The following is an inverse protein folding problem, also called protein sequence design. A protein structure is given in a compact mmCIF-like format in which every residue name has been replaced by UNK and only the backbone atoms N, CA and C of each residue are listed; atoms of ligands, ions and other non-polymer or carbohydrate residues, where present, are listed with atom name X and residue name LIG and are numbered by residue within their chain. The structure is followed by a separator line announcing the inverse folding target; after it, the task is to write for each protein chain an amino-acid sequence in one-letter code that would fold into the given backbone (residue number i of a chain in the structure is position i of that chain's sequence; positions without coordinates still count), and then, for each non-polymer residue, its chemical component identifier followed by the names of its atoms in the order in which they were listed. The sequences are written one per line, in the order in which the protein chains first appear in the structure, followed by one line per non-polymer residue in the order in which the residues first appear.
data_IF_957241295392
#
_entry.id   IF_957241295392
#
_cell.length_a   1.000
_cell.length_b   1.000
_cell.length_c   1.000
_cell.angle_alpha   90.00
_cell.angle_beta   90.00
_cell.angle_gamma   90.00
#
_symmetry.space_group_name_H-M   'P 1'
#
loop_
_entity.id
_entity.type
_entity.pdbx_description
1 polymer ?
#
# COMPACT_ATOMS: atom_id res chain seq x y z
N UNK A 1 -9.31 -11.76 24.34
CA UNK A 1 -8.75 -10.54 23.57
C UNK A 1 -7.47 -10.82 22.73
N UNK A 2 -7.93 -10.74 21.39
CA UNK A 2 -7.23 -11.02 19.76
C UNK A 2 -5.90 -9.65 20.44
N UNK A 3 -4.97 -9.95 20.06
CA UNK A 3 -3.34 -9.64 20.02
C UNK A 3 -3.14 -8.73 18.43
N UNK A 4 -3.61 -7.64 17.81
CA UNK A 4 -2.90 -7.27 17.01
C UNK A 4 -1.54 -7.21 16.73
N UNK A 5 -0.89 -7.75 15.64
CA UNK A 5 0.22 -7.73 15.95
C UNK A 5 0.63 -6.64 14.57
N UNK A 6 0.69 -5.50 15.25
CA UNK A 6 1.48 -5.13 14.39
C UNK A 6 3.03 -5.34 14.08
N UNK A 7 3.24 -5.84 12.72
CA UNK A 7 4.56 -6.08 12.20
C UNK A 7 6.01 -5.72 12.75
N UNK A 8 6.04 -5.80 13.63
CA UNK A 8 6.98 -5.05 13.89
C UNK A 8 8.26 -4.68 13.32
N UNK A 9 8.25 -4.03 12.11
CA UNK A 9 9.54 -3.40 11.62
C UNK A 9 10.02 -4.32 10.24
N UNK A 10 10.86 -3.29 9.38
CA UNK A 10 10.58 -3.60 8.06
C UNK A 10 11.77 -4.62 7.62
N UNK A 11 11.64 -5.48 8.37
CA UNK A 11 12.12 -6.97 7.93
C UNK A 11 11.48 -8.20 8.87
N UNK A 12 10.06 -8.11 8.66
CA UNK A 12 9.20 -9.42 8.81
C UNK A 12 8.49 -9.58 7.78
N UNK A 13 7.58 -8.55 6.90
CA UNK A 13 7.51 -8.37 5.69
C UNK A 13 7.72 -8.83 4.49
N UNK A 14 9.32 -8.29 4.41
CA UNK A 14 10.05 -9.09 3.54
C UNK A 14 10.39 -10.59 3.98
N UNK A 15 10.35 -11.01 5.28
CA UNK A 15 10.62 -12.45 5.41
C UNK A 15 9.08 -12.99 5.02
N UNK A 16 7.90 -12.38 4.66
CA UNK A 16 6.33 -13.28 4.41
C UNK A 16 6.62 -12.50 2.95
N UNK A 17 7.04 -12.01 1.67
CA UNK A 17 6.89 -11.81 0.85
C UNK A 17 6.73 -13.19 -0.69
N UNK A 18 6.76 -13.99 0.19
CA UNK A 18 7.22 -15.54 -0.59
C UNK A 18 5.92 -16.19 -0.33
N UNK A 19 4.90 -15.57 0.50
CA UNK A 19 3.32 -15.83 0.42
C UNK A 19 2.40 -15.15 0.07
N UNK A 20 2.81 -14.07 -0.62
CA UNK A 20 1.53 -13.34 -0.55
C UNK A 20 0.94 -13.57 -2.37
N UNK A 21 -0.38 -13.21 -2.20
CA UNK A 21 -0.92 -13.14 -3.93
C UNK A 21 0.12 -12.06 -4.59
N UNK A 22 0.41 -12.85 -5.54
CA UNK A 22 0.96 -11.70 -6.90
C UNK A 22 0.42 -10.51 -6.95
N UNK A 23 -0.99 -10.12 -6.88
CA UNK A 23 -1.43 -8.43 -7.29
C UNK A 23 -0.75 -8.37 -5.89
N UNK A 24 -0.50 -8.67 -4.76
CA UNK A 24 -0.25 -7.84 -3.17
C UNK A 24 0.83 -7.77 -3.55
N UNK A 25 1.89 -8.47 -4.23
CA UNK A 25 3.36 -8.13 -4.35
C UNK A 25 3.33 -7.16 -5.42
N UNK A 26 2.75 -7.31 -6.38
CA UNK A 26 2.87 -6.33 -7.95
C UNK A 26 2.54 -4.95 -7.32
N UNK A 27 1.47 -4.75 -6.38
CA UNK A 27 1.06 -3.41 -5.80
C UNK A 27 2.22 -3.06 -4.49
N UNK A 28 2.79 -4.10 -3.86
CA UNK A 28 4.16 -3.33 -2.86
C UNK A 28 5.31 -2.89 -3.57
N UNK A 29 5.41 -3.81 -4.91
CA UNK A 29 6.78 -3.66 -6.08
C UNK A 29 6.17 -2.13 -6.73
N UNK A 30 5.22 -1.34 -7.07
CA UNK A 30 4.42 -0.65 -7.57
C UNK A 30 5.42 0.77 -6.65
N UNK A 31 4.78 0.46 -5.54
CA UNK A 31 5.39 1.08 -4.17
C UNK A 31 6.21 1.70 -3.66
N UNK A 32 7.14 0.84 -3.79
CA UNK A 32 8.50 0.38 -3.25
C UNK A 32 9.10 1.88 -3.87
N UNK A 33 9.39 1.95 -5.33
CA UNK A 33 9.73 3.17 -5.90
C UNK A 33 10.00 4.24 -5.52
N UNK A 34 8.83 4.57 -4.00
CA UNK A 34 8.93 5.86 -3.73
C UNK A 34 10.17 5.91 -2.30
N UNK A 35 10.27 4.66 -2.13
CA UNK A 35 11.51 4.36 -1.25
C UNK A 35 12.69 4.34 -2.02
N UNK A 36 12.96 3.39 -2.99
CA UNK A 36 14.31 3.82 -4.19
C UNK A 36 14.43 5.08 -4.49
N UNK A 37 13.34 5.86 -4.73
CA UNK A 37 13.65 7.24 -5.24
C UNK A 37 14.08 8.52 -3.71
N UNK A 38 13.73 8.14 -2.97
CA UNK A 38 14.28 8.74 -1.47
C UNK A 38 13.37 9.45 -1.45
N UNK A 39 11.98 9.61 -1.66
CA UNK A 39 10.33 10.56 -1.78
C UNK A 39 9.85 9.88 -0.77
N UNK A 40 9.52 8.98 -0.22
CA UNK A 40 8.75 8.26 0.86
C UNK A 40 9.01 6.74 1.02
N UNK A 41 7.82 6.15 1.62
CA UNK A 41 7.75 4.88 2.58
C UNK A 41 6.66 4.30 2.28
N UNK A 42 7.11 2.77 1.85
CA UNK A 42 5.78 1.76 1.18
C UNK A 42 5.92 0.56 2.12
N UNK A 43 4.32 0.37 3.08
CA UNK A 43 4.26 -0.39 3.84
C UNK A 43 4.04 -1.72 3.49
N UNK A 44 3.86 -2.93 3.45
CA UNK A 44 2.76 -4.10 3.89
C UNK A 44 2.40 -4.01 5.08
N UNK A 45 1.38 -4.41 5.22
CA UNK A 45 0.50 -5.06 6.29
C UNK A 45 -0.27 -5.58 6.02
N UNK A 46 -0.69 -7.19 7.23
CA UNK A 46 -1.64 -7.70 7.28
C UNK A 46 -2.55 -7.60 8.49
N UNK A 47 -3.66 -7.57 7.90
CA UNK A 47 -4.81 -7.37 9.09
C UNK A 47 -5.91 -8.11 9.25
N UNK A 48 -6.56 -8.28 10.40
CA UNK A 48 -8.08 -9.07 10.69
C UNK A 48 -8.97 -8.03 10.49
N UNK A 49 -10.03 -7.98 9.76
CA UNK A 49 -11.26 -6.99 9.86
C UNK A 49 -12.27 -8.29 9.64
N UNK A 50 -12.98 -8.10 10.98
CA UNK A 50 -14.20 -8.31 11.18
C UNK A 50 -13.89 -10.22 10.85
N UNK A 51 -13.05 -10.54 11.53
CA UNK A 51 -12.88 -12.10 10.77
C UNK A 51 -12.18 -12.47 9.89
N UNK A 52 -11.61 -11.37 8.67
CA UNK A 52 -11.01 -11.73 7.57
C UNK A 52 -10.38 -11.47 7.80
N UNK A 53 -8.77 -12.10 6.61
CA UNK A 53 -7.77 -11.48 6.85
C UNK A 53 -7.98 -10.88 5.46
N UNK A 54 -6.81 -9.50 5.72
CA UNK A 54 -7.20 -8.83 4.71
C UNK A 54 -5.76 -7.79 4.42
N UNK A 55 -4.74 -8.00 3.30
CA UNK A 55 -3.91 -7.34 3.33
C UNK A 55 -3.87 -5.93 2.55
N UNK A 56 -2.94 -5.67 3.19
CA UNK A 56 -2.98 -3.61 2.74
C UNK A 56 -1.69 -3.35 2.34
N UNK A 57 -1.23 -2.88 1.32
CA UNK A 57 -0.53 -1.78 0.70
C UNK A 57 -0.15 -0.03 1.07
N UNK A 58 0.28 0.16 1.79
CA UNK A 58 0.59 1.87 1.75
C UNK A 58 1.51 1.86 1.45
N UNK A 59 1.39 3.80 1.33
CA UNK A 59 2.49 4.89 0.42
C UNK A 59 2.20 5.83 1.09
N UNK A 60 3.55 6.42 1.91
CA UNK A 60 3.34 7.69 2.03
C UNK A 60 4.79 8.38 1.47
N UNK A 61 3.90 9.91 0.78
CA UNK A 61 5.39 10.59 0.20
C UNK A 61 5.66 11.62 1.24
N UNK A 62 6.93 12.30 1.31
CA UNK A 62 7.16 13.30 2.38
C UNK A 62 6.28 14.82 1.83
N UNK A 63 5.62 14.42 0.65
CA UNK A 63 4.70 15.85 0.20
C UNK A 63 3.39 15.64 1.13
N UNK A 64 2.79 14.35 2.29
CA UNK A 64 1.88 14.26 2.77
C UNK A 64 0.99 13.60 2.04
N UNK A 65 1.26 13.27 0.59
CA UNK A 65 0.58 12.57 -0.20
C UNK A 65 0.71 10.84 -0.07
N UNK A 66 -0.41 10.04 0.43
CA UNK A 66 -0.24 9.01 0.34
C UNK A 66 -1.08 8.27 -0.53
N UNK A 67 -1.10 6.79 -0.71
CA UNK A 67 -1.74 5.52 -1.60
C UNK A 67 -2.01 4.10 -0.60
N UNK A 68 -3.29 4.23 -0.23
CA UNK A 68 -3.58 2.81 0.42
C UNK A 68 -4.35 1.82 -1.12
N UNK A 69 -4.37 0.35 -0.83
CA UNK A 69 -4.35 -0.58 -1.49
C UNK A 69 -4.73 -1.60 -0.84
N UNK A 70 -6.53 -2.55 -0.46
CA UNK A 70 -6.96 -3.26 0.57
C UNK A 70 -6.97 -4.69 -0.58
N UNK A 71 -6.74 -5.71 -0.01
CA UNK A 71 -6.83 -6.73 -0.86
C UNK A 71 -7.48 -8.17 0.36
N UNK A 72 -7.97 -9.46 -0.18
CA UNK A 72 -8.48 -10.28 0.76
C UNK A 72 -7.69 -10.83 0.54
N UNK A 73 -7.84 -12.46 1.36
CA UNK A 73 -6.44 -13.25 1.55
C UNK A 73 -6.06 -14.11 0.36
N UNK A 74 -7.04 -13.70 -0.76
CA UNK A 74 -6.62 -14.69 -1.91
C UNK A 74 -6.21 -13.50 -3.23
N UNK A 75 -5.62 -11.90 -2.67
CA UNK A 75 -5.00 -10.96 -3.27
C UNK A 75 -6.33 -10.50 -4.01
N UNK A 76 -7.27 -10.60 -4.17
CA UNK A 76 -8.05 -9.66 -4.70
C UNK A 76 -8.56 -8.60 -4.48
N UNK A 77 -8.15 -7.06 -4.95
CA UNK A 77 -8.40 -5.60 -4.56
C UNK A 77 -9.87 -5.63 -4.52
N UNK A 78 -9.77 -5.41 -3.01
CA UNK A 78 -11.55 -4.83 -2.28
C UNK A 78 -11.52 -3.40 -2.53
N UNK A 79 -10.40 -2.47 -2.11
CA UNK A 79 -10.20 -1.05 -2.37
C UNK A 79 -9.65 -0.11 -2.34
N UNK A 80 -9.40 0.64 -2.57
CA UNK A 80 -7.83 1.69 -2.99
C UNK A 80 -8.51 3.32 -2.34
N UNK A 81 -7.50 3.87 -1.64
CA UNK A 81 -7.65 5.28 -1.44
C UNK A 81 -6.33 5.99 -1.89
N UNK A 82 -6.52 7.08 -1.86
CA UNK A 82 -5.44 8.42 -2.45
C UNK A 82 -5.86 9.27 -0.49
N UNK A 83 -4.84 9.63 0.00
CA UNK A 83 -5.05 10.49 1.06
C UNK A 83 -4.14 11.70 0.64
N UNK A 84 -4.87 12.80 0.63
CA UNK A 84 -3.93 14.25 0.39
C UNK A 84 -3.73 15.05 1.78
N UNK A 85 -2.83 15.44 2.65
CA UNK A 85 -2.98 15.75 4.01
C UNK A 85 -3.86 15.54 4.68
N UNK A 86 -5.21 16.04 4.16
CA UNK A 86 -6.38 16.00 5.63
C UNK A 86 -7.65 15.28 4.67
N UNK A 87 -7.11 15.20 3.15
CA UNK A 87 -8.71 14.00 3.00
C UNK A 87 -8.34 12.63 2.31
N UNK A 88 -9.29 12.11 2.65
CA UNK A 88 -9.07 10.27 1.71
C UNK A 88 -10.25 10.34 1.00
N UNK A 89 -9.80 10.09 -0.19
CA UNK A 89 -10.71 9.61 -1.27
C UNK A 89 -10.42 7.87 -1.45
N UNK A 90 -11.84 7.51 -1.43
CA UNK A 90 -12.15 6.27 -2.00
C UNK A 90 -12.30 5.88 -3.12
N UNK A 91 -11.62 5.04 -3.94
CA UNK A 91 -12.46 4.57 -5.39
C UNK A 91 -11.76 3.47 -5.80
N UNK A 92 -12.13 2.49 -7.11
CA UNK A 92 -11.50 1.48 -7.28
C UNK A 92 -10.44 1.65 -7.92
N UNK A 93 -9.23 0.54 -7.90
CA UNK A 93 -7.79 0.16 -7.94
C UNK A 93 -7.56 0.84 -9.17
N UNK A 94 -8.52 0.56 -10.38
CA UNK A 94 -7.79 1.38 -11.99
C UNK A 94 -7.64 2.80 -11.79
N UNK A 95 -8.59 3.43 -11.37
CA UNK A 95 -8.30 5.09 -11.08
C UNK A 95 -7.19 5.46 -10.54
N UNK A 96 -6.47 5.02 -9.49
CA UNK A 96 -4.76 5.21 -8.94
C UNK A 96 -4.06 5.29 -9.24
N UNK A 97 -3.55 4.06 -9.98
CA UNK A 97 -2.39 3.65 -10.88
C UNK A 97 -1.97 4.98 -11.65
N UNK A 98 -3.02 5.21 -12.41
CA UNK A 98 -2.97 6.67 -13.77
C UNK A 98 -2.60 7.59 -13.05
N UNK A 99 -2.97 7.83 -11.57
CA UNK A 99 -2.72 9.38 -11.18
C UNK A 99 -1.76 9.33 -10.56
N UNK A 100 -0.81 8.30 -10.00
CA UNK A 100 0.58 7.96 -9.19
C UNK A 100 1.71 8.29 -10.29
N UNK A 101 1.37 7.54 -11.56
CA UNK A 101 2.46 8.29 -12.77
C UNK A 101 2.16 9.78 -13.08
N UNK A 102 1.11 10.45 -13.36
CA UNK A 102 0.94 11.87 -13.69
C UNK A 102 1.87 12.87 -13.09
N UNK A 103 1.79 12.36 -11.61
CA UNK A 103 2.30 13.58 -10.51
C UNK A 103 3.62 13.08 -10.19
N UNK A 104 4.22 11.83 -10.23
CA UNK A 104 5.84 11.56 -10.38
C UNK A 104 7.00 11.81 -11.21
N UNK A 105 6.25 12.41 -12.14
CA UNK A 105 6.65 13.05 -13.29
C UNK A 105 6.84 14.25 -13.20
N UNK A 106 6.45 15.06 -12.59
CA UNK A 106 6.83 16.38 -12.50
C UNK A 106 7.35 16.55 -11.22
N UNK A 107 7.71 15.78 -10.08
CA UNK A 107 9.07 16.18 -9.43
C UNK A 107 10.02 15.79 -9.90
N UNK A 108 10.26 15.06 -11.07
CA UNK A 108 11.97 14.85 -11.25
C UNK A 108 12.21 15.64 -12.80
N UNK A 109 11.67 16.73 -12.62
CA UNK A 109 11.72 17.78 -14.05
C UNK A 109 11.99 19.18 -13.37
#
# INVERSE_FOLDING_TARGET
MSKCMAVDGENDFEATVNQLPNSVWESYKFYNKAEEGNWGQAYGLRITIEGQDTLIIRTTTDGADGWLEVFDAQGNNLASARTNYNAIAWRPMFKFVNIFFQETNILQS
#
